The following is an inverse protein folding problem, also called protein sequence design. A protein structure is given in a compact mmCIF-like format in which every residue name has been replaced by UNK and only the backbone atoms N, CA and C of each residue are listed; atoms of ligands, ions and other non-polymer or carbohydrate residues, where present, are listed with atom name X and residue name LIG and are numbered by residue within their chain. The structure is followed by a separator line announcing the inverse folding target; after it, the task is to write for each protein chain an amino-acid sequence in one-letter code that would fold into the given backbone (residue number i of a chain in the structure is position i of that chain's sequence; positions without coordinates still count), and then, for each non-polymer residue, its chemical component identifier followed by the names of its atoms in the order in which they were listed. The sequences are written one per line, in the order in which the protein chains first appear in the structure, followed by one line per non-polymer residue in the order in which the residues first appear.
data_IF_842009498480
#
_entry.id   IF_842009498480
#
_cell.length_a   1.000
_cell.length_b   1.000
_cell.length_c   1.000
_cell.angle_alpha   90.00
_cell.angle_beta   90.00
_cell.angle_gamma   90.00
#
_symmetry.space_group_name_H-M   'P 1'
#
loop_
_entity.id
_entity.type
_entity.pdbx_description
1 polymer ?
#
# COMPACT_ATOMS: atom_id res chain seq x y z
N UNK A 1 17.61 8.73 -14.96
CA UNK A 1 16.46 9.42 -14.85
C UNK A 1 16.33 9.36 -13.39
N UNK A 2 16.47 10.54 -12.65
CA UNK A 2 16.13 10.68 -11.12
C UNK A 2 14.72 10.40 -10.69
N UNK A 3 14.13 9.57 -10.38
CA UNK A 3 13.08 9.26 -9.86
C UNK A 3 13.26 9.92 -8.89
N UNK A 4 12.27 10.95 -8.33
CA UNK A 4 12.33 12.15 -7.17
C UNK A 4 10.89 10.57 -6.55
N UNK A 5 11.76 10.30 -5.24
CA UNK A 5 10.83 9.60 -4.66
C UNK A 5 9.81 10.36 -3.49
N UNK A 6 8.73 9.85 -3.58
CA UNK A 6 7.47 9.86 -3.20
C UNK A 6 7.37 9.72 -1.77
N UNK A 7 7.48 9.75 -0.72
CA UNK A 7 7.97 9.47 0.83
C UNK A 7 6.71 9.74 1.88
N UNK A 8 5.95 10.47 0.93
CA UNK A 8 4.67 11.27 2.02
C UNK A 8 3.39 10.68 1.00
N UNK A 9 2.40 10.61 1.46
CA UNK A 9 0.94 10.48 0.99
C UNK A 9 0.18 11.53 1.39
N UNK A 10 -0.58 12.25 1.29
CA UNK A 10 -1.21 13.37 1.49
C UNK A 10 -2.83 13.02 1.67
N UNK A 11 -4.19 13.43 1.86
CA UNK A 11 -5.50 12.62 1.58
C UNK A 11 -6.15 13.10 0.66
N UNK A 12 -5.36 13.87 -0.10
CA UNK A 12 -5.77 14.01 -1.68
C UNK A 12 -5.01 13.28 -2.77
N UNK A 13 -4.40 12.18 -2.36
CA UNK A 13 -3.64 11.16 -2.64
C UNK A 13 -3.94 9.96 -2.76
N UNK A 14 -3.91 8.55 -3.88
CA UNK A 14 -3.89 7.34 -3.80
C UNK A 14 -2.66 6.75 -4.14
N UNK A 15 -2.57 5.52 -3.55
CA UNK A 15 -1.40 4.51 -4.64
C UNK A 15 -2.14 3.48 -5.13
N UNK A 16 -1.92 3.83 -5.94
CA UNK A 16 -2.75 2.50 -6.97
C UNK A 16 -1.66 1.54 -7.92
N UNK A 17 -2.23 0.50 -7.76
CA UNK A 17 -1.09 -0.94 -8.42
C UNK A 17 -1.24 -0.95 -9.63
N UNK A 18 0.35 -0.42 -10.29
CA UNK A 18 1.80 -0.94 -10.00
C UNK A 18 2.79 0.06 -8.65
N UNK A 19 1.83 1.82 -9.00
CA UNK A 19 2.66 2.75 -8.38
C UNK A 19 3.03 2.17 -6.39
N UNK A 20 4.11 3.06 -6.27
CA UNK A 20 5.01 2.74 -4.88
C UNK A 20 5.30 3.99 -4.19
N UNK A 21 5.31 3.64 -3.18
CA UNK A 21 5.43 4.95 -1.89
C UNK A 21 6.95 4.50 -1.62
N UNK A 22 8.39 5.14 -2.25
CA UNK A 22 9.71 5.06 -1.49
C UNK A 22 10.46 6.29 -0.43
N UNK A 23 10.58 5.03 0.64
CA UNK A 23 11.41 6.39 1.99
C UNK A 23 12.38 7.22 1.14
N UNK A 24 12.47 8.14 1.79
CA UNK A 24 13.54 9.11 1.34
C UNK A 24 15.07 8.88 0.89
N UNK A 25 15.51 7.57 1.34
CA UNK A 25 17.01 6.88 1.40
C UNK A 25 16.87 5.92 0.33
N UNK A 26 15.45 5.70 -0.43
CA UNK A 26 15.36 4.37 -0.95
C UNK A 26 15.30 2.88 -0.94
N UNK A 27 15.78 2.87 0.90
CA UNK A 27 15.78 1.84 1.26
C UNK A 27 14.40 0.75 1.32
N UNK A 28 12.87 1.61 1.71
CA UNK A 28 11.94 1.34 2.60
C UNK A 28 11.05 1.70 0.59
N UNK A 29 9.97 0.46 0.37
CA UNK A 29 9.07 0.85 -0.27
C UNK A 29 7.93 0.15 -0.05
N UNK A 30 6.89 0.95 0.32
CA UNK A 30 5.12 1.09 0.12
C UNK A 30 4.44 0.59 -0.99
N UNK A 31 3.31 -0.73 -1.49
CA UNK A 31 3.11 -0.44 -2.37
C UNK A 31 2.35 -1.88 -2.32
N UNK A 32 1.79 -2.17 -3.54
CA UNK A 32 1.21 -3.67 -4.21
C UNK A 32 2.34 -4.90 -4.35
N UNK A 33 2.44 -6.33 -4.12
CA UNK A 33 2.93 -7.21 -4.49
C UNK A 33 2.22 -8.37 -4.26
N UNK A 34 2.68 -9.66 -5.34
CA UNK A 34 2.46 -10.94 -4.87
C UNK A 34 3.25 -11.68 -4.59
N UNK A 35 2.65 -12.45 -3.69
CA UNK A 35 3.94 -13.63 -3.09
C UNK A 35 4.46 -14.38 -4.63
N UNK A 36 5.42 -15.14 -4.18
CA UNK A 36 6.01 -16.20 -5.45
C UNK A 36 4.87 -17.02 -5.64
N UNK A 37 4.38 -17.83 -6.84
CA UNK A 37 3.35 -18.50 -7.40
C UNK A 37 2.24 -18.49 -6.73
N UNK A 38 1.60 -16.72 -6.68
CA UNK A 38 0.58 -16.50 -6.48
C UNK A 38 -0.06 -14.87 -7.02
N UNK A 39 -1.47 -14.92 -7.79
CA UNK A 39 -1.93 -13.70 -8.47
C UNK A 39 -2.44 -12.63 -7.19
N UNK A 40 -2.66 -13.43 -6.08
CA UNK A 40 -3.36 -12.47 -5.13
C UNK A 40 -2.25 -11.35 -4.92
N UNK A 41 -2.97 -9.91 -4.90
CA UNK A 41 -2.29 -8.84 -4.51
C UNK A 41 -2.81 -8.21 -2.95
N UNK A 42 -1.18 -8.04 -2.50
CA UNK A 42 -1.03 -7.58 -1.03
C UNK A 42 -0.54 -5.98 -1.14
N UNK A 43 -1.00 -5.48 0.50
CA UNK A 43 0.02 -4.04 0.49
C UNK A 43 1.00 -4.65 1.59
N UNK A 44 2.06 -4.49 1.11
CA UNK A 44 2.87 -4.12 2.35
C UNK A 44 4.07 -3.28 1.98
N UNK A 45 5.09 -3.67 3.16
CA UNK A 45 6.17 -2.78 3.14
C UNK A 45 7.28 -3.48 2.88
N UNK A 46 8.41 -3.58 2.42
CA UNK A 46 9.55 -4.51 1.81
C UNK A 46 11.17 -3.45 1.85
N UNK A 47 11.83 -3.94 2.22
CA UNK A 47 13.12 -3.59 2.03
C UNK A 47 14.31 -3.65 0.80
N UNK A 48 14.46 -2.82 0.00
CA UNK A 48 15.42 -3.00 -1.16
C UNK A 48 16.55 -2.96 -0.72
N UNK A 49 17.64 -3.81 -1.45
CA UNK A 49 17.54 -4.23 -2.71
C UNK A 49 16.96 -6.19 -2.83
N UNK A 50 16.95 -6.80 -1.32
CA UNK A 50 16.35 -8.18 -1.02
C UNK A 50 14.89 -8.29 -1.25
N UNK A 51 14.32 -7.41 -1.53
CA UNK A 51 12.80 -7.31 -1.62
C UNK A 51 12.35 -8.19 -0.30
N UNK A 52 12.70 -7.98 1.24
CA UNK A 52 12.24 -8.89 2.25
C UNK A 52 10.84 -7.88 2.41
N UNK A 53 9.77 -8.24 2.55
CA UNK A 53 8.55 -7.93 3.56
C UNK A 53 9.04 -7.87 4.62
N UNK A 54 8.66 -6.99 5.33
CA UNK A 54 8.85 -6.29 6.72
C UNK A 54 7.49 -6.35 7.48
N UNK A 55 6.16 -5.77 6.56
CA UNK A 55 4.84 -5.72 6.77
C UNK A 55 3.76 -6.04 5.46
N UNK A 56 2.82 -6.74 6.28
CA UNK A 56 1.71 -7.20 4.99
C UNK A 56 0.07 -6.71 5.60
N UNK A 57 -0.73 -6.06 4.93
CA UNK A 57 -1.49 -4.95 5.58
C UNK A 57 -2.69 -5.61 5.78
N UNK A 58 -3.13 -6.09 4.63
CA UNK A 58 -4.57 -7.23 4.11
C UNK A 58 -4.21 -8.22 3.89
N UNK A 59 -3.40 -9.31 4.96
CA UNK A 59 -3.00 -10.18 5.23
C UNK A 59 -4.11 -11.07 4.92
N UNK A 60 -5.13 -11.03 5.79
CA UNK A 60 -6.18 -11.88 6.12
C UNK A 60 -7.30 -12.08 4.66
N UNK A 61 -7.02 -10.97 3.80
CA UNK A 61 -8.41 -10.17 2.83
C UNK A 61 -7.16 -10.27 1.55
N UNK A 62 -6.50 -10.32 0.80
CA UNK A 62 -5.61 -10.29 -0.31
C UNK A 62 -6.65 -10.19 -1.12
N UNK A 63 -6.33 -8.94 -2.36
CA UNK A 63 -6.83 -8.83 -3.72
C UNK A 63 -6.91 -10.16 -4.55
N UNK A 64 -7.89 -9.84 -5.56
CA UNK A 64 -7.43 -11.06 -6.58
C UNK A 64 -7.11 -10.66 -7.82
N UNK A 65 -6.94 -9.14 -8.19
CA UNK A 65 -6.69 -8.86 -9.03
C UNK A 65 -5.94 -7.24 -9.00
N UNK A 66 -5.46 -6.12 -10.05
CA UNK A 66 -4.76 -4.87 -9.36
C UNK A 66 -5.64 -3.86 -9.71
N UNK A 67 -6.89 -3.73 -9.25
CA UNK A 67 -7.72 -2.58 -8.86
C UNK A 67 -7.97 -1.90 -7.90
N UNK A 68 -6.94 -2.78 -6.79
CA UNK A 68 -6.76 -2.34 -5.56
C UNK A 68 -6.35 -0.52 -5.15
N UNK A 69 -6.62 0.46 -4.27
CA UNK A 69 -6.13 1.31 -3.81
C UNK A 69 -5.33 1.45 -2.61
N UNK A 70 -4.64 2.06 -2.50
CA UNK A 70 -4.31 2.93 -0.90
C UNK A 70 -4.75 4.20 -0.62
N UNK A 71 -5.21 4.25 0.38
CA UNK A 71 -5.60 5.90 0.36
C UNK A 71 -5.67 6.26 1.96
N UNK A 72 -5.57 7.50 2.38
CA UNK A 72 -6.47 7.85 3.48
C UNK A 72 -7.56 8.38 3.50
N UNK A 73 -8.39 7.33 4.30
CA UNK A 73 -9.74 7.56 4.05
C UNK A 73 -10.46 9.10 3.91
N UNK A 74 -11.72 9.37 3.52
CA UNK A 74 -12.02 10.39 3.62
C UNK A 74 -12.34 11.37 4.56
N UNK A 75 -12.51 10.98 5.56
CA UNK A 75 -12.55 11.21 7.06
C UNK A 75 -11.10 11.83 7.27
N UNK A 76 -10.05 11.47 7.10
CA UNK A 76 -8.59 11.83 7.12
C UNK A 76 -7.69 11.28 8.42
N UNK A 77 -8.62 10.62 8.65
CA UNK A 77 -8.25 9.51 10.11
C UNK A 77 -7.30 8.54 9.57
N UNK A 78 -7.79 7.79 8.82
CA UNK A 78 -6.87 6.29 8.40
C UNK A 78 -6.33 6.04 7.38
N UNK A 79 -5.91 4.87 7.38
CA UNK A 79 -5.49 4.78 5.89
C UNK A 79 -6.04 3.05 5.45
N UNK A 80 -6.44 3.34 4.33
CA UNK A 80 -7.49 1.85 4.16
C UNK A 80 -6.63 1.67 2.66
N UNK A 81 -7.34 0.35 2.22
CA UNK A 81 -7.43 -0.22 1.09
C UNK A 81 -8.62 -0.45 0.57
N UNK A 82 -8.46 -0.22 -0.47
CA UNK A 82 -10.07 -0.30 -0.94
C UNK A 82 -9.72 -1.49 -2.65
N UNK A 83 -10.86 -2.32 -3.17
CA UNK A 83 -10.89 -2.86 -4.24
C UNK A 83 -11.65 -1.97 -4.67
N UNK A 84 -11.45 -2.95 -6.10
CA UNK A 84 -12.39 -2.30 -7.57
C UNK A 84 -13.44 -1.80 -7.35
N UNK A 85 -14.43 -2.27 -6.27
CA UNK A 85 -15.79 -2.14 -5.75
C UNK A 85 -15.39 -0.50 -5.02
N UNK A 86 -14.22 0.03 -4.68
CA UNK A 86 -14.12 0.89 -3.42
C UNK A 86 -14.37 0.50 -1.56
N UNK A 87 -14.93 -0.81 -1.56
CA UNK A 87 -14.88 -1.72 -0.81
C UNK A 87 -13.54 -1.44 0.01
N UNK A 88 -13.95 -1.23 1.36
CA UNK A 88 -12.85 -1.22 2.40
C UNK A 88 -12.52 -2.69 2.64
N UNK A 89 -11.30 -3.35 2.54
CA UNK A 89 -10.86 -4.61 2.73
C UNK A 89 -10.11 -4.74 3.87
N UNK A 90 -9.17 -3.17 4.29
CA UNK A 90 -8.01 -2.68 5.45
C UNK A 90 -7.93 -1.27 6.10
N UNK A 91 -7.77 -1.31 7.21
CA UNK A 91 -8.18 0.10 7.69
C UNK A 91 -6.61 -0.17 8.90
N UNK A 92 -6.33 0.96 9.10
CA UNK A 92 -5.07 1.04 10.49
C UNK A 92 -5.67 1.07 11.48
N UNK A 93 -7.12 1.24 11.26
CA UNK A 93 -8.13 1.10 12.69
C UNK A 93 -7.75 2.25 13.75
N UNK A 94 -7.15 3.55 13.69
CA UNK A 94 -6.55 4.61 14.97
C UNK A 94 -7.66 4.95 15.74
N UNK A 95 -7.31 5.11 16.59
CA UNK A 95 -7.91 5.02 17.74
C UNK A 95 -8.59 6.91 17.45
N UNK A 96 -9.71 7.35 17.41
CA UNK A 96 -9.74 8.73 18.25
C UNK A 96 -8.60 9.30 19.40
N UNK A 97 -8.06 10.06 18.95
CA UNK A 97 -7.26 10.46 20.27
C UNK A 97 -8.32 11.79 21.10
#
# INVERSE_FOLDING_TARGET
DVSVAIDTITSTQFIKDPETLSSKSGNFTLGFFSPENSTNRYVGIWWQPQFTVVSVLNRDQPLKDSSGVVKISDDGNDLVVLNGKKEVIWTSDVPNI
#
